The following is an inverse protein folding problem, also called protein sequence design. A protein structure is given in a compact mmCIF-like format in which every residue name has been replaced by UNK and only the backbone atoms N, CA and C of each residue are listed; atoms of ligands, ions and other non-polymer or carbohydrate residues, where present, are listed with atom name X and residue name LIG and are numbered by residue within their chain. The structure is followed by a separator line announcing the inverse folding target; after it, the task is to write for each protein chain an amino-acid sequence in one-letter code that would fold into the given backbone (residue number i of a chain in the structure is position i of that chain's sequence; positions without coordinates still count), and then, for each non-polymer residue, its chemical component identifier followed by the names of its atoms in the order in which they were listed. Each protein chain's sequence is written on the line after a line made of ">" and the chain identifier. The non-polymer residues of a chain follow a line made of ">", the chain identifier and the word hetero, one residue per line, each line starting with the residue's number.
data_IF_744794289887
#
_entry.id   IF_744794289887
#
_cell.length_a   1.000
_cell.length_b   1.000
_cell.length_c   1.000
_cell.angle_alpha   90.00
_cell.angle_beta   90.00
_cell.angle_gamma   90.00
#
_symmetry.space_group_name_H-M   'P 1'
#
loop_
_entity.id
_entity.type
_entity.pdbx_description
1 polymer ?
#
# COMPACT_ATOMS: atom_id res chain seq x y z
N UNK A 1 -92.68 -28.04 -34.63
CA UNK A 1 -91.82 -28.82 -34.18
C UNK A 1 -90.50 -28.76 -33.67
N UNK A 2 -90.21 -29.43 -33.03
CA UNK A 2 -89.74 -29.41 -31.41
C UNK A 2 -87.59 -29.50 -32.16
N UNK A 3 -86.66 -28.31 -32.10
CA UNK A 3 -85.45 -28.71 -32.15
C UNK A 3 -84.77 -28.38 -31.05
N UNK A 4 -83.99 -29.41 -29.95
CA UNK A 4 -83.38 -28.95 -29.37
C UNK A 4 -81.90 -28.53 -29.27
N UNK A 5 -81.30 -27.90 -28.73
CA UNK A 5 -80.07 -27.29 -29.00
C UNK A 5 -79.16 -27.90 -27.47
N UNK A 6 -77.67 -28.77 -27.92
CA UNK A 6 -77.34 -28.80 -26.50
C UNK A 6 -76.26 -27.91 -26.51
N UNK A 7 -76.11 -27.21 -25.43
CA UNK A 7 -75.02 -26.37 -25.37
C UNK A 7 -74.06 -27.05 -24.24
N UNK A 8 -72.76 -27.29 -25.05
CA UNK A 8 -71.35 -27.91 -24.16
C UNK A 8 -70.57 -26.93 -23.69
N UNK A 9 -70.95 -27.04 -21.95
CA UNK A 9 -70.03 -26.04 -21.46
C UNK A 9 -68.92 -26.64 -21.21
N UNK A 10 -67.74 -25.91 -21.89
CA UNK A 10 -66.70 -26.42 -21.55
C UNK A 10 -66.01 -25.79 -20.54
N UNK A 11 -65.24 -26.80 -19.70
CA UNK A 11 -64.98 -26.09 -18.17
C UNK A 11 -63.81 -25.81 -18.23
N UNK A 12 -62.56 -25.27 -18.36
CA UNK A 12 -61.27 -24.62 -18.28
C UNK A 12 -60.69 -25.05 -16.98
N UNK A 13 -59.51 -25.94 -16.76
CA UNK A 13 -59.53 -26.30 -15.45
C UNK A 13 -58.38 -25.58 -15.72
N UNK A 14 -57.89 -24.33 -14.78
CA UNK A 14 -56.93 -23.63 -14.19
C UNK A 14 -56.31 -24.59 -13.32
N UNK A 15 -55.14 -24.86 -13.66
CA UNK A 15 -54.21 -25.61 -13.00
C UNK A 15 -53.32 -24.81 -12.03
N UNK A 16 -53.17 -25.13 -10.80
CA UNK A 16 -52.18 -23.52 -9.96
C UNK A 16 -50.61 -24.61 -10.62
N UNK A 17 -50.14 -23.34 -11.00
CA UNK A 17 -48.71 -23.48 -10.82
C UNK A 17 -47.87 -23.88 -9.29
N UNK A 18 -47.66 -24.50 -8.86
CA UNK A 18 -46.84 -24.30 -7.83
C UNK A 18 -45.13 -23.83 -8.10
N UNK A 19 -44.82 -22.71 -7.78
CA UNK A 19 -43.75 -22.25 -8.28
C UNK A 19 -42.53 -23.16 -6.77
N UNK A 20 -42.30 -23.68 -6.72
CA UNK A 20 -40.82 -24.14 -5.82
C UNK A 20 -39.83 -23.32 -6.22
N UNK A 21 -39.44 -23.16 -4.85
CA UNK A 21 -38.48 -22.22 -3.79
C UNK A 21 -37.81 -23.40 -4.00
N UNK A 22 -36.38 -23.29 -4.36
CA UNK A 22 -35.22 -24.47 -4.20
C UNK A 22 -34.23 -23.59 -3.09
N UNK A 23 -34.40 -23.87 -1.93
CA UNK A 23 -33.50 -23.60 -1.10
C UNK A 23 -32.02 -24.33 -1.24
N UNK A 24 -31.46 -23.59 -2.02
CA UNK A 24 -30.04 -24.35 -1.89
C UNK A 24 -29.31 -24.27 -0.87
N UNK A 25 -28.12 -25.37 -0.30
CA UNK A 25 -27.66 -25.19 0.52
C UNK A 25 -27.28 -23.95 1.37
N UNK A 26 -27.45 -23.44 2.53
CA UNK A 26 -26.85 -22.57 3.18
C UNK A 26 -25.60 -22.77 3.98
N UNK A 27 -24.69 -21.40 3.65
CA UNK A 27 -23.84 -21.73 5.03
C UNK A 27 -23.23 -20.59 5.69
N UNK A 28 -22.45 -20.41 6.52
CA UNK A 28 -22.15 -19.66 7.53
C UNK A 28 -20.83 -18.66 7.59
N UNK A 29 -21.25 -17.58 6.97
CA UNK A 29 -20.07 -16.61 7.05
C UNK A 29 -19.62 -16.06 8.53
N UNK A 30 -18.38 -16.52 9.15
CA UNK A 30 -17.76 -15.63 9.91
C UNK A 30 -16.32 -14.63 9.75
N UNK A 31 -17.52 -13.37 10.27
CA UNK A 31 -16.68 -11.94 9.72
C UNK A 31 -15.84 -11.64 10.79
N UNK A 32 -14.26 -11.77 11.12
CA UNK A 32 -13.64 -10.73 12.45
C UNK A 32 -13.08 -9.78 11.78
N UNK A 33 -13.08 -8.59 12.72
CA UNK A 33 -12.30 -7.01 12.47
C UNK A 33 -11.89 -7.11 13.88
N UNK A 34 -11.08 -5.60 14.04
CA UNK A 34 -10.72 -5.22 14.65
C UNK A 34 -11.21 -3.99 14.61
N UNK A 35 -11.61 -3.09 15.54
CA UNK A 35 -11.25 -1.84 15.68
C UNK A 35 -10.43 -1.53 16.61
N UNK A 36 -9.42 -0.58 15.70
CA UNK A 36 -8.18 0.46 16.36
C UNK A 36 -8.21 1.62 16.52
N UNK A 37 -8.17 2.60 17.68
CA UNK A 37 -8.01 3.79 17.18
C UNK A 37 -6.60 4.13 17.35
N UNK A 38 -6.47 4.64 15.59
CA UNK A 38 -4.72 5.42 15.72
C UNK A 38 -5.38 6.76 15.90
N UNK A 39 -4.39 7.26 16.49
CA UNK A 39 -4.21 9.29 17.00
C UNK A 39 -3.80 9.84 15.65
N UNK A 40 -3.54 9.94 14.63
CA UNK A 40 -4.08 9.86 12.75
C UNK A 40 -3.97 9.21 11.75
N UNK A 41 -4.90 9.95 11.20
CA UNK A 41 -5.01 9.41 9.76
C UNK A 41 -4.11 9.71 8.84
N UNK A 42 -3.71 9.07 7.64
CA UNK A 42 -2.74 9.17 6.50
C UNK A 42 -3.66 10.03 5.42
N UNK A 43 -3.43 11.19 5.34
CA UNK A 43 -3.93 11.65 4.37
C UNK A 43 -3.94 11.22 2.69
N UNK A 44 -4.88 11.38 2.09
CA UNK A 44 -5.26 10.45 0.75
C UNK A 44 -4.11 10.57 0.27
N UNK A 45 -3.59 11.66 -0.46
CA UNK A 45 -2.34 12.53 -1.21
C UNK A 45 -1.44 11.44 -0.99
N UNK A 46 -1.33 10.59 0.84
CA UNK A 46 -0.45 10.29 1.01
C UNK A 46 0.16 8.70 1.05
N UNK A 47 -1.55 8.27 0.78
CA UNK A 47 -1.91 6.91 0.96
C UNK A 47 -1.19 5.87 -0.47
N UNK A 48 -1.22 6.63 -1.86
CA UNK A 48 -0.54 5.70 -2.64
C UNK A 48 0.26 6.87 -3.23
N UNK A 49 1.27 7.10 -2.98
CA UNK A 49 2.25 8.00 -3.57
C UNK A 49 3.41 7.30 -4.57
N UNK A 50 3.62 8.27 -5.52
CA UNK A 50 4.44 8.11 -6.25
C UNK A 50 5.59 8.63 -6.82
N UNK A 51 7.20 8.80 -6.15
CA UNK A 51 8.34 9.54 -5.95
C UNK A 51 8.92 9.29 -7.72
N UNK A 52 9.25 10.23 -8.41
CA UNK A 52 9.43 10.37 -9.22
C UNK A 52 11.29 10.48 -9.35
N UNK A 53 12.16 9.49 -9.04
CA UNK A 53 13.35 9.48 -8.80
C UNK A 53 14.41 10.17 -9.80
N UNK A 54 13.80 10.06 -11.24
CA UNK A 54 14.53 10.68 -12.40
C UNK A 54 15.26 9.24 -13.36
N UNK A 55 16.85 10.19 -13.76
CA UNK A 55 17.51 9.30 -14.11
C UNK A 55 18.80 9.64 -13.59
N UNK A 56 19.71 8.00 -13.84
CA UNK A 56 21.25 8.19 -13.54
C UNK A 56 21.94 7.75 -14.31
N UNK A 57 23.49 8.31 -13.98
CA UNK A 57 24.40 7.22 -14.88
C UNK A 57 24.57 5.92 -14.07
N UNK A 58 25.50 5.09 -14.68
CA UNK A 58 25.93 3.63 -14.00
C UNK A 58 27.34 4.78 -13.35
N UNK A 59 28.05 5.38 -13.98
CA UNK A 59 29.24 6.15 -13.49
C UNK A 59 28.83 6.73 -12.56
N UNK A 60 28.02 7.11 -12.14
CA UNK A 60 27.88 8.40 -10.86
C UNK A 60 27.80 7.42 -9.58
N UNK A 61 28.22 6.41 -9.63
CA UNK A 61 28.23 5.51 -7.80
C UNK A 61 29.84 5.21 -8.66
N UNK A 62 30.52 5.37 -6.97
CA UNK A 62 31.99 5.04 -7.35
C UNK A 62 32.44 4.33 -6.39
N UNK A 63 31.85 2.81 -6.08
CA UNK A 63 31.23 1.61 -5.59
C UNK A 63 30.73 1.00 -5.50
N UNK A 64 30.69 0.05 -4.34
CA UNK A 64 29.84 -0.63 -3.41
C UNK A 64 29.46 0.15 -1.99
N UNK A 65 28.72 0.86 -1.86
CA UNK A 65 27.91 1.80 -0.69
C UNK A 65 27.94 2.90 -0.76
N UNK A 66 28.82 3.43 -1.87
CA UNK A 66 28.44 4.82 -2.26
C UNK A 66 26.79 5.59 -2.81
N UNK A 67 26.71 6.30 -2.53
CA UNK A 67 25.40 6.84 -3.07
C UNK A 67 25.06 7.77 -3.83
N UNK A 68 24.15 7.99 -5.06
CA UNK A 68 24.08 9.18 -6.10
C UNK A 68 23.82 10.13 -5.47
N UNK A 69 24.62 11.33 -5.92
CA UNK A 69 25.15 12.58 -5.09
C UNK A 69 23.47 13.35 -5.49
N UNK A 70 22.57 12.75 -6.39
CA UNK A 70 20.87 13.79 -6.11
C UNK A 70 20.58 12.71 -5.53
N UNK A 71 19.37 13.46 -4.26
CA UNK A 71 18.71 12.97 -3.66
C UNK A 71 16.88 13.81 -3.97
N UNK A 72 16.01 13.26 -3.84
CA UNK A 72 14.83 13.27 -4.12
C UNK A 72 13.87 13.75 -2.63
N UNK A 73 13.55 14.65 -2.88
CA UNK A 73 12.62 14.70 -1.19
C UNK A 73 11.29 14.66 -1.58
N UNK A 74 10.59 14.12 -0.45
CA UNK A 74 8.96 13.52 -0.37
C UNK A 74 8.69 13.77 0.82
N UNK A 75 7.20 13.97 1.25
CA UNK A 75 6.37 13.72 2.18
C UNK A 75 5.54 13.19 2.39
N UNK A 76 4.77 12.92 3.72
CA UNK A 76 3.77 12.14 4.22
C UNK A 76 2.61 13.02 5.35
N UNK A 77 1.52 12.97 4.67
CA UNK A 77 0.62 14.18 5.55
C UNK A 77 -0.12 12.93 6.18
N UNK A 78 0.14 13.76 7.86
CA UNK A 78 -0.84 13.04 8.76
C UNK A 78 -2.01 14.16 8.88
N UNK A 79 -3.46 13.33 9.06
CA UNK A 79 -4.67 14.46 9.72
C UNK A 79 -5.75 13.95 10.37
N UNK A 80 -6.37 15.01 10.90
CA UNK A 80 -7.37 13.79 12.24
C UNK A 80 -6.65 13.30 13.31
N UNK A 81 -5.01 14.43 13.37
CA UNK A 81 -4.40 13.92 14.78
C UNK A 81 -5.01 14.21 16.17
N UNK A 82 -5.11 13.29 16.86
CA UNK A 82 -5.37 13.56 18.66
C UNK A 82 -4.65 12.87 19.48
N UNK A 83 -4.51 13.96 19.98
CA UNK A 83 -3.01 13.70 21.27
C UNK A 83 -3.97 12.34 22.28
N UNK A 84 -4.93 12.72 22.43
CA UNK A 84 -6.11 12.33 23.50
C UNK A 84 -6.27 10.05 23.49
N UNK A 85 -5.31 10.20 22.58
CA UNK A 85 -5.17 8.46 22.28
C UNK A 85 -3.70 7.84 22.37
N UNK A 86 -3.12 8.77 21.43
CA UNK A 86 -1.55 8.86 21.50
C UNK A 86 -0.77 9.94 21.44
N UNK A 87 0.13 10.42 22.32
CA UNK A 87 0.91 11.62 22.56
C UNK A 87 2.35 11.60 21.29
N UNK A 88 2.43 10.68 20.69
CA UNK A 88 3.57 10.75 19.44
C UNK A 88 3.70 9.51 18.59
N UNK A 89 3.78 9.99 17.63
CA UNK A 89 3.59 9.50 16.14
C UNK A 89 5.05 9.08 15.77
N UNK A 90 5.67 8.08 15.24
CA UNK A 90 6.34 7.76 14.10
C UNK A 90 6.22 7.05 12.84
N UNK A 91 7.09 6.89 12.07
CA UNK A 91 6.59 5.72 10.68
C UNK A 91 7.69 5.21 10.59
N UNK A 92 7.47 3.91 10.14
CA UNK A 92 8.34 2.68 9.76
C UNK A 92 8.10 2.57 8.45
N UNK A 93 9.23 1.92 7.65
CA UNK A 93 8.84 2.05 6.68
C UNK A 93 9.38 0.08 6.20
N UNK A 94 8.41 -0.40 5.22
CA UNK A 94 8.90 -2.04 5.16
C UNK A 94 8.99 -1.87 3.71
N UNK A 95 9.83 -3.19 3.58
CA UNK A 95 9.58 -3.63 1.92
C UNK A 95 10.56 -4.86 1.68
N UNK A 96 10.80 -4.64 0.82
CA UNK A 96 11.71 -5.95 0.33
C UNK A 96 13.13 -5.64 0.23
N UNK A 97 14.00 -5.95 0.40
CA UNK A 97 15.49 -5.69 0.70
C UNK A 97 16.44 -6.73 -0.05
N UNK A 98 17.41 -6.21 -0.83
CA UNK A 98 18.54 -6.75 -1.53
C UNK A 98 19.29 -7.78 -0.32
N UNK A 99 19.61 -8.77 -0.87
CA UNK A 99 20.39 -9.44 0.35
C UNK A 99 22.13 -8.93 0.31
N UNK A 100 22.70 -8.32 -0.49
CA UNK A 100 23.67 -7.78 -0.05
C UNK A 100 23.66 -6.50 0.59
N UNK A 101 22.48 -5.97 0.92
CA UNK A 101 22.73 -4.51 1.66
C UNK A 101 21.73 -4.51 2.00
N UNK A 102 21.29 -5.15 3.04
CA UNK A 102 19.75 -5.34 3.95
C UNK A 102 19.48 -3.80 4.46
N UNK A 103 20.09 -2.74 4.21
CA UNK A 103 19.99 -1.56 5.07
C UNK A 103 19.39 -0.98 3.63
N UNK A 104 19.01 -0.78 2.38
CA UNK A 104 18.05 -0.59 1.40
C UNK A 104 17.09 -1.27 1.17
N UNK A 105 16.10 -0.66 0.60
CA UNK A 105 15.38 -1.36 -0.09
C UNK A 105 15.63 -1.83 -1.64
N UNK A 106 15.42 -3.17 -2.08
CA UNK A 106 15.71 -3.42 -3.25
C UNK A 106 15.00 -2.56 -3.91
N UNK A 107 15.95 -2.44 -5.36
CA UNK A 107 15.29 -1.54 -6.32
C UNK A 107 15.49 -1.99 -7.35
N UNK A 108 14.43 -2.81 -8.67
CA UNK A 108 13.99 -4.11 -8.95
C UNK A 108 13.43 -3.39 -10.39
N UNK A 109 13.09 -3.83 -11.19
CA UNK A 109 12.20 -3.85 -12.17
C UNK A 109 11.57 -5.15 -12.97
N UNK A 110 11.07 -4.75 -14.08
CA UNK A 110 10.77 -5.96 -15.07
C UNK A 110 12.28 -6.48 -15.82
N UNK A 111 12.25 -7.42 -17.22
CA UNK A 111 13.12 -8.23 -17.69
C UNK A 111 14.04 -7.19 -18.02
N UNK A 112 14.05 -5.69 -17.56
CA UNK A 112 15.00 -4.49 -18.38
C UNK A 112 15.20 -3.89 -17.37
N UNK A 113 15.35 -4.41 -15.92
CA UNK A 113 15.71 -3.85 -14.86
C UNK A 113 17.31 -3.77 -14.69
N UNK A 114 17.21 -2.58 -13.69
CA UNK A 114 19.03 -2.40 -13.52
C UNK A 114 19.22 -3.58 -12.23
N UNK A 115 20.32 -3.97 -12.03
CA UNK A 115 21.07 -4.61 -11.15
C UNK A 115 21.87 -3.61 -10.46
N UNK A 116 22.42 -3.85 -9.24
CA UNK A 116 23.00 -3.79 -7.86
C UNK A 116 23.03 -2.31 -7.83
N UNK A 117 21.80 -1.78 -6.90
CA UNK A 117 21.48 -1.04 -7.05
C UNK A 117 20.37 -0.96 -6.12
N UNK A 118 20.27 0.11 -4.87
CA UNK A 118 19.42 -0.22 -3.89
C UNK A 118 18.46 1.25 -3.70
N UNK A 119 17.36 0.95 -2.72
CA UNK A 119 16.75 2.45 -2.60
C UNK A 119 16.66 2.46 -1.09
N UNK A 120 17.64 3.82 -0.84
CA UNK A 120 17.95 4.42 0.76
C UNK A 120 16.92 5.95 0.96
N UNK A 121 16.25 5.33 2.08
CA UNK A 121 15.35 6.34 2.51
C UNK A 121 15.75 6.90 3.80
N UNK A 122 15.87 8.35 3.72
CA UNK A 122 16.21 9.06 4.95
C UNK A 122 15.46 10.42 5.31
N UNK A 123 15.19 10.46 6.76
CA UNK A 123 14.54 11.33 7.88
C UNK A 123 15.00 12.81 7.82
N UNK A 124 13.84 13.87 8.14
CA UNK A 124 14.94 14.83 8.16
C UNK A 124 16.17 15.41 8.62
N UNK A 125 16.68 14.97 8.90
CA UNK A 125 17.95 14.87 9.87
C UNK A 125 18.95 14.51 9.06
N UNK A 126 18.42 13.80 8.08
CA UNK A 126 19.76 12.95 7.18
C UNK A 126 20.21 11.44 8.04
N UNK A 127 19.42 11.24 8.74
CA UNK A 127 19.65 9.82 9.55
C UNK A 127 19.02 8.66 8.29
N UNK A 128 20.01 7.33 8.00
CA UNK A 128 19.36 6.63 7.34
C UNK A 128 18.19 5.78 8.03
N UNK A 129 17.10 5.59 7.50
CA UNK A 129 15.86 4.80 7.88
C UNK A 129 16.14 3.32 7.08
N UNK A 130 16.26 2.34 8.20
CA UNK A 130 16.56 1.06 8.20
C UNK A 130 15.58 -0.04 7.61
N UNK A 131 15.26 -0.35 6.64
CA UNK A 131 14.20 -1.32 5.77
C UNK A 131 13.74 -2.06 7.50
N UNK A 132 12.15 -2.38 7.31
CA UNK A 132 11.82 -3.31 8.27
C UNK A 132 11.96 -3.30 10.16
N UNK A 133 12.84 -2.04 10.28
CA UNK A 133 12.77 -1.36 11.39
C UNK A 133 11.44 -0.72 11.99
N UNK A 134 11.92 -0.14 13.64
CA UNK A 134 10.95 0.62 14.38
C UNK A 134 11.04 2.32 13.71
N UNK A 135 10.81 3.14 14.00
CA UNK A 135 10.91 4.49 13.24
C UNK A 135 11.85 4.89 14.49
N UNK A 136 12.86 5.88 13.75
CA UNK A 136 14.06 6.01 14.82
C UNK A 136 13.76 6.68 15.67
N UNK A 137 12.57 7.74 15.77
CA UNK A 137 12.23 8.80 16.13
C UNK A 137 10.47 8.64 16.05
N UNK A 138 10.04 9.15 17.02
CA UNK A 138 8.55 9.86 17.43
C UNK A 138 8.86 11.18 17.58
N UNK A 139 7.74 11.70 17.09
CA UNK A 139 7.48 13.09 16.83
C UNK A 139 5.99 13.32 17.78
N UNK A 140 5.89 14.38 18.71
CA UNK A 140 5.01 14.67 19.46
C UNK A 140 3.79 15.28 18.76
N UNK A 141 2.22 14.41 19.02
CA UNK A 141 1.38 14.98 18.04
C UNK A 141 0.94 16.68 19.00
N UNK A 142 0.96 17.62 18.18
CA UNK A 142 0.41 18.70 18.99
C UNK A 142 -0.56 19.86 18.11
N UNK A 143 -0.22 18.88 16.62
CA UNK A 143 -1.26 19.77 15.89
C UNK A 143 -2.35 18.51 15.43
N UNK A 144 -3.36 19.09 14.69
CA UNK A 144 -4.34 17.86 13.98
C UNK A 144 -3.47 17.59 12.67
N UNK A 145 -2.96 18.49 12.01
CA UNK A 145 -1.97 18.01 10.61
C UNK A 145 -0.75 17.90 10.65
N UNK A 146 0.31 17.13 10.68
CA UNK A 146 1.47 16.45 10.83
C UNK A 146 2.31 16.51 9.38
N UNK A 147 3.01 16.89 8.80
CA UNK A 147 3.79 16.29 7.93
C UNK A 147 5.17 16.03 7.77
N UNK A 148 5.33 14.81 7.73
CA UNK A 148 6.80 14.12 7.73
C UNK A 148 7.34 14.54 6.63
N UNK A 149 9.07 14.98 6.25
CA UNK A 149 9.93 15.02 5.26
C UNK A 149 11.12 14.10 5.34
N UNK A 150 11.13 13.17 4.06
CA UNK A 150 11.96 12.01 3.85
C UNK A 150 12.52 12.81 2.46
N UNK A 151 13.69 11.73 1.82
CA UNK A 151 14.37 11.75 1.43
C UNK A 151 14.92 10.93 0.75
N UNK A 152 15.21 10.50 -0.53
CA UNK A 152 14.97 9.14 -1.07
C UNK A 152 16.24 9.22 -2.11
N UNK A 153 17.26 7.86 -1.43
CA UNK A 153 18.26 8.49 -2.43
C UNK A 153 18.81 6.49 -3.21
N UNK A 154 19.44 6.60 -4.54
CA UNK A 154 19.67 5.62 -4.71
C UNK A 154 21.10 5.25 -4.08
N UNK A 155 21.63 3.66 -4.05
CA UNK A 155 22.55 3.31 -3.30
C UNK A 155 23.82 2.52 -3.60
N UNK A 156 24.83 2.02 -4.53
CA UNK A 156 25.36 1.12 -5.13
C UNK A 156 25.34 -0.52 -4.31
N UNK A 157 24.50 -1.31 -4.36
CA UNK A 157 24.71 -2.21 -3.46
C UNK A 157 26.22 -3.49 -4.04
N UNK A 158 26.28 -3.38 -5.25
CA UNK A 158 27.47 -4.03 -6.14
C UNK A 158 28.35 -3.30 -6.83
N UNK A 159 29.75 -3.84 -6.80
CA UNK A 159 30.54 -3.29 -8.02
C UNK A 159 30.24 -3.24 -9.03
N UNK A 160 29.14 -4.31 -9.43
CA UNK A 160 28.39 -4.58 -11.26
C UNK A 160 27.23 -3.87 -11.15
N UNK A 161 27.08 -2.56 -11.69
CA UNK A 161 25.73 -2.16 -12.09
C UNK A 161 25.87 -2.65 -13.38
N UNK A 162 24.40 -2.79 -13.56
CA UNK A 162 23.59 -2.75 -14.97
C UNK A 162 22.63 -1.56 -14.94
N UNK A 163 22.92 -1.26 -16.36
CA UNK A 163 22.08 0.12 -16.81
C UNK A 163 20.40 -0.80 -16.93
N UNK A 164 19.26 -0.12 -16.50
CA UNK A 164 17.67 -0.26 -17.08
C UNK A 164 16.85 0.37 -15.95
N UNK A 165 16.09 -0.37 -15.70
CA UNK A 165 15.03 0.80 -15.09
C UNK A 165 14.82 0.08 -13.37
N UNK A 166 14.59 0.92 -12.82
CA UNK A 166 14.36 0.54 -11.54
C UNK A 166 12.64 1.25 -10.75
N UNK A 167 12.19 0.17 -10.18
CA UNK A 167 11.46 0.45 -9.25
C UNK A 167 11.30 -0.15 -8.17
N UNK A 168 11.14 0.73 -6.89
CA UNK A 168 10.78 0.12 -5.19
C UNK A 168 9.52 0.43 -5.12
N UNK A 169 8.83 -0.87 -4.05
CA UNK A 169 7.66 -0.44 -3.61
C UNK A 169 7.73 -1.13 -2.18
N UNK A 170 7.54 0.41 -1.54
CA UNK A 170 8.29 0.29 -0.38
C UNK A 170 6.47 1.06 0.63
N UNK A 171 6.26 -0.01 1.54
CA UNK A 171 4.99 0.37 2.74
C UNK A 171 5.66 0.93 4.05
N UNK A 172 4.52 1.94 4.13
CA UNK A 172 4.49 2.91 5.27
C UNK A 172 3.77 2.41 6.40
N UNK A 173 3.65 2.55 7.64
CA UNK A 173 3.06 2.21 8.62
C UNK A 173 3.34 3.45 10.22
N UNK A 174 2.11 3.67 10.24
CA UNK A 174 2.12 4.71 11.59
C UNK A 174 2.50 3.74 12.73
N UNK A 175 3.44 4.03 13.71
CA UNK A 175 3.61 3.53 14.80
C UNK A 175 3.50 4.58 15.87
N UNK A 176 2.35 4.07 17.23
CA UNK A 176 2.74 4.71 18.48
C UNK A 176 2.97 3.83 19.66
N UNK A 177 3.88 4.63 20.08
CA UNK A 177 5.06 4.42 21.43
C UNK A 177 3.89 3.62 22.54
#
# INVERSE_FOLDING_TARGET
>A
MIGKGVALAGMLCVMPVLSHTVILESGRVHLRGQLVNGACTVATDSQDMRVQMGQYRTNAFSGTGSFASTSVPFSLRLTSCSSDVYDHVGIAFAGVTPAEDPQVFLASGDAYAASGIGLALFDERQRQIIPNALPLHYVPIITQEMTFHFTARYRAVSENITPGTLRSDVWFTLVYP
#
